data_IF_528443544048
#
_entry.id   IF_528443544048
#
_cell.length_a   1.000
_cell.length_b   1.000
_cell.length_c   1.000
_cell.angle_alpha   90.00
_cell.angle_beta   90.00
_cell.angle_gamma   90.00
#
_symmetry.space_group_name_H-M   'P 1'
#
loop_
_entity.id
_entity.type
_entity.pdbx_description
1 polymer ?
#
# COMPACT_ATOMS: atom_id res chain seq x y z
N UNK A 1 13.54 5.91 5.58
CA UNK A 1 12.41 4.63 5.08
C UNK A 1 12.29 3.53 6.78
N UNK A 2 13.43 3.25 7.07
CA UNK A 2 13.25 2.01 8.13
C UNK A 2 12.92 2.45 9.13
N UNK A 3 12.86 4.12 9.68
CA UNK A 3 11.85 4.74 10.71
C UNK A 3 10.23 4.45 10.06
N UNK A 4 10.11 5.10 9.28
CA UNK A 4 8.46 4.79 9.00
C UNK A 4 8.17 3.14 9.19
N UNK A 5 8.66 1.99 8.95
CA UNK A 5 8.60 0.92 8.97
C UNK A 5 8.50 0.34 10.34
N UNK A 6 9.51 0.86 11.23
CA UNK A 6 9.39 0.68 12.96
C UNK A 6 8.22 1.79 13.15
N UNK A 7 7.79 3.00 13.05
CA UNK A 7 6.91 3.59 13.31
C UNK A 7 5.77 2.84 13.24
N UNK A 8 5.26 2.26 11.78
CA UNK A 8 3.84 1.75 11.79
C UNK A 8 3.71 0.77 12.45
N UNK A 9 5.09 0.11 12.81
CA UNK A 9 4.89 -1.33 13.49
C UNK A 9 4.59 -1.29 14.66
N UNK A 10 4.76 0.24 15.28
CA UNK A 10 5.23 0.56 16.74
C UNK A 10 3.64 0.65 16.96
N UNK A 11 2.80 1.23 16.26
CA UNK A 11 1.97 1.96 16.22
C UNK A 11 0.65 1.26 15.83
N UNK A 12 0.90 0.09 15.70
CA UNK A 12 0.00 -1.13 14.18
C UNK A 12 -0.58 -0.50 13.87
N UNK A 13 -0.13 0.06 12.67
CA UNK A 13 -0.73 0.68 11.60
C UNK A 13 -0.66 0.42 10.29
N UNK A 14 -0.31 -1.13 10.43
CA UNK A 14 -0.12 -1.26 8.40
C UNK A 14 -1.72 -1.95 8.20
N UNK A 15 -1.41 -1.73 7.01
CA UNK A 15 -2.52 -2.37 5.95
C UNK A 15 -1.82 -3.17 5.70
N UNK A 16 -2.27 -4.49 5.41
CA UNK A 16 -2.35 -5.82 5.46
C UNK A 16 -1.56 -6.41 3.26
N UNK A 17 -2.22 -4.73 2.77
CA UNK A 17 -2.27 -4.91 1.57
C UNK A 17 -1.15 -3.98 1.78
N UNK A 18 -0.84 -2.95 2.47
CA UNK A 18 0.48 -1.90 2.26
C UNK A 18 2.10 -2.79 1.65
N UNK A 19 2.59 -2.59 0.36
CA UNK A 19 3.57 -3.16 -0.08
C UNK A 19 5.10 -2.57 0.33
N UNK A 20 4.61 -0.71 0.22
CA UNK A 20 5.53 -0.26 0.12
C UNK A 20 5.76 0.46 1.55
N UNK A 21 7.20 0.45 1.85
CA UNK A 21 8.04 0.96 3.18
C UNK A 21 7.74 -0.43 4.09
N UNK A 22 7.75 -1.89 3.53
CA UNK A 22 7.89 -2.78 4.61
C UNK A 22 8.84 -3.58 4.48
N UNK A 23 9.62 -4.31 5.55
CA UNK A 23 10.48 -5.29 5.13
C UNK A 23 9.92 -6.68 4.68
N UNK A 24 10.50 -6.90 3.64
CA UNK A 24 10.39 -8.43 3.00
C UNK A 24 9.21 -8.31 1.98
N UNK A 25 8.87 -6.92 1.69
CA UNK A 25 7.95 -6.89 0.47
C UNK A 25 8.45 -5.85 -0.43
N UNK A 26 8.22 -6.14 -1.63
CA UNK A 26 8.96 -5.37 -2.84
C UNK A 26 7.78 -4.88 -4.00
N UNK A 27 8.35 -3.95 -4.93
CA UNK A 27 7.33 -3.71 -6.33
C UNK A 27 6.85 -5.23 -6.84
N UNK A 28 7.48 -6.35 -6.77
CA UNK A 28 7.12 -7.10 -7.74
C UNK A 28 6.48 -7.94 -6.82
N UNK A 29 6.07 -8.30 -5.74
CA UNK A 29 5.45 -8.99 -4.61
C UNK A 29 3.93 -8.30 -5.03
N UNK A 30 3.68 -7.01 -4.85
CA UNK A 30 2.73 -5.70 -4.74
C UNK A 30 2.32 -6.16 -6.40
N UNK A 31 2.84 -6.14 -7.07
CA UNK A 31 2.32 -6.65 -9.01
C UNK A 31 1.89 -7.83 -9.22
N UNK A 32 2.24 -8.69 -8.26
CA UNK A 32 1.77 -10.29 -8.73
C UNK A 32 0.60 -10.50 -8.08
N UNK A 33 0.44 -9.24 -6.72
CA UNK A 33 -0.84 -9.40 -6.10
C UNK A 33 -2.00 -9.24 -6.76
N UNK A 34 -1.46 -8.19 -7.58
CA UNK A 34 -2.49 -7.33 -8.05
C UNK A 34 -3.02 -7.93 -9.24
N UNK A 35 -2.23 -8.92 -10.08
CA UNK A 35 -2.77 -9.62 -10.90
C UNK A 35 -3.37 -10.38 -10.50
N UNK A 36 -2.73 -11.48 -9.61
CA UNK A 36 -4.03 -12.56 -9.03
C UNK A 36 -5.08 -11.97 -8.76
N UNK A 37 -5.72 -11.18 -8.08
CA UNK A 37 -6.44 -10.52 -7.47
C UNK A 37 -7.40 -10.56 -8.84
N UNK A 38 -7.10 -9.70 -9.66
CA UNK A 38 -7.78 -10.04 -11.22
C UNK A 38 -7.79 -10.93 -11.68
N UNK A 39 -7.22 -11.89 -11.53
CA UNK A 39 -7.80 -13.37 -11.93
C UNK A 39 -8.32 -13.74 -11.21
N UNK A 40 -8.18 -13.97 -9.93
CA UNK A 40 -8.98 -15.12 -9.20
C UNK A 40 -10.63 -13.87 -9.18
N UNK A 41 -10.91 -12.62 -9.32
CA UNK A 41 -12.17 -11.95 -9.88
C UNK A 41 -12.82 -12.28 -10.98
N UNK A 42 -11.87 -12.67 -12.06
CA UNK A 42 -12.60 -13.41 -13.33
C UNK A 42 -12.62 -14.60 -12.96
N UNK A 43 -12.27 -15.45 -12.80
CA UNK A 43 -12.32 -17.33 -12.00
C UNK A 43 -13.78 -17.17 -11.76
N UNK A 44 -14.30 -16.06 -10.87
CA UNK A 44 -15.16 -16.32 -9.89
C UNK A 44 -16.35 -15.53 -10.06
N UNK A 45 -16.31 -15.19 -11.94
CA UNK A 45 -17.58 -14.81 -12.80
C UNK A 45 -17.58 -13.52 -12.27
N UNK A 46 -17.04 -12.34 -11.92
CA UNK A 46 -16.91 -11.18 -11.11
C UNK A 46 -16.62 -10.31 -12.38
N UNK A 47 -17.24 -9.16 -12.55
CA UNK A 47 -16.49 -7.73 -12.99
C UNK A 47 -15.76 -7.07 -11.94
N UNK A 48 -14.56 -7.09 -12.89
CA UNK A 48 -13.04 -6.75 -12.27
C UNK A 48 -12.85 -5.64 -12.73
N UNK A 49 -12.10 -4.65 -12.48
CA UNK A 49 -11.64 -3.22 -12.47
C UNK A 49 -10.40 -3.08 -12.17
N UNK A 50 -9.33 -2.11 -11.99
CA UNK A 50 -8.37 -1.70 -11.91
C UNK A 50 -8.58 0.25 -12.06
N UNK A 51 -8.06 0.11 -10.76
CA UNK A 51 -8.21 1.66 -10.88
C UNK A 51 -6.87 2.09 -10.23
N UNK A 52 -6.06 2.81 -10.88
CA UNK A 52 -4.61 3.22 -10.40
C UNK A 52 -4.88 4.96 -10.33
N UNK A 53 -4.55 5.20 -8.46
CA UNK A 53 -4.64 6.47 -7.79
C UNK A 53 -3.24 7.04 -7.84
N UNK A 54 -2.97 8.17 -8.03
CA UNK A 54 -1.39 8.44 -7.98
C UNK A 54 -1.66 9.99 -6.85
N UNK A 55 -1.44 10.39 -5.96
CA UNK A 55 -1.03 11.30 -5.31
C UNK A 55 -0.11 12.43 -5.84
N UNK A 56 -0.42 13.59 -6.38
CA UNK A 56 0.74 14.78 -6.40
C UNK A 56 0.89 15.12 -4.84
N UNK A 57 2.44 15.52 -5.06
CA UNK A 57 2.76 16.07 -3.63
C UNK A 57 2.33 15.46 -1.64
N UNK A 58 2.39 14.25 -2.31
CA UNK A 58 1.35 13.39 -0.75
C UNK A 58 2.74 13.73 0.54
N UNK A 59 4.26 13.64 0.70
CA UNK A 59 4.82 14.54 1.41
C UNK A 59 4.43 15.53 1.86
N UNK A 60 4.09 16.78 0.93
CA UNK A 60 3.58 17.80 0.97
C UNK A 60 2.92 18.13 1.96
N UNK A 61 1.50 17.40 1.25
CA UNK A 61 0.29 17.79 1.48
C UNK A 61 -0.13 16.77 3.04
N UNK A 62 1.24 16.55 3.27
CA UNK A 62 0.72 15.54 4.74
C UNK A 62 0.72 16.35 5.75
N UNK A 63 -0.56 16.74 6.55
CA UNK A 63 -0.83 17.64 7.64
C UNK A 63 -0.05 17.79 8.50
N UNK A 64 1.18 19.06 8.66
CA UNK A 64 2.29 18.91 9.94
C UNK A 64 1.59 19.00 11.05
N UNK A 65 0.22 19.05 11.29
CA UNK A 65 -0.25 19.66 12.76
C UNK A 65 -0.63 17.76 13.29
N UNK A 66 -0.72 16.91 12.30
CA UNK A 66 -1.01 15.44 12.58
C UNK A 66 0.68 14.76 12.77
N UNK A 67 0.99 15.28 12.27
CA UNK A 67 3.09 14.97 11.75
C UNK A 67 3.60 15.20 13.41
N UNK A 68 3.41 16.23 13.94
CA UNK A 68 4.05 16.61 14.90
C UNK A 68 4.04 15.86 16.40
N UNK A 69 4.53 14.76 17.05
CA UNK A 69 5.06 15.02 18.10
C UNK A 69 5.73 13.72 18.31
#
# INVERSE_FOLDING_TARGET
MKILDSFVYNYHLWDNRQAAYRSHHSTESALLKVQNDILQGMDNVKVTGLLLLDLCAAFDTADHSLTAD
#
